data_IF_417214483209
#
_entry.id   IF_417214483209
#
_cell.length_a   1.000
_cell.length_b   1.000
_cell.length_c   1.000
_cell.angle_alpha   90.00
_cell.angle_beta   90.00
_cell.angle_gamma   90.00
#
_symmetry.space_group_name_H-M   'P 1'
#
loop_
_entity.id
_entity.type
_entity.pdbx_description
1 polymer ?
#
# COMPACT_ATOMS: atom_id res chain seq x y z
N UNK A 1 2.79 15.50 -13.93
CA UNK A 1 2.94 14.89 -14.98
C UNK A 1 4.13 13.41 -15.08
N UNK A 2 4.50 13.23 -13.43
CA UNK A 2 5.62 11.63 -13.57
C UNK A 2 4.75 10.44 -13.37
N UNK A 3 5.36 9.85 -13.50
CA UNK A 3 4.90 8.33 -12.86
C UNK A 3 4.21 8.50 -11.26
N UNK A 4 3.08 7.85 -11.26
CA UNK A 4 2.79 7.62 -9.89
C UNK A 4 3.92 6.28 -8.80
N UNK A 5 4.42 6.95 -7.92
CA UNK A 5 5.16 5.74 -7.48
C UNK A 5 4.60 4.66 -6.20
N UNK A 6 4.35 3.30 -6.75
CA UNK A 6 3.93 2.87 -6.00
C UNK A 6 4.58 1.24 -5.57
N UNK A 7 4.41 1.26 -3.74
CA UNK A 7 4.86 0.26 -3.39
C UNK A 7 3.91 -0.98 -2.70
N UNK A 8 4.46 -1.91 -3.03
CA UNK A 8 2.93 -2.74 -2.47
C UNK A 8 3.64 -3.73 -1.15
N UNK A 9 2.54 -4.00 0.32
CA UNK A 9 3.63 -4.74 0.82
C UNK A 9 1.94 -5.66 1.03
N UNK A 10 2.24 -7.23 1.06
CA UNK A 10 1.29 -8.28 1.41
C UNK A 10 2.52 -9.71 1.76
N UNK A 11 1.66 -10.66 2.72
CA UNK A 11 3.01 -11.25 3.37
C UNK A 11 2.03 -12.50 2.07
N UNK A 12 1.33 -12.52 1.00
CA UNK A 12 1.01 -13.55 -0.16
C UNK A 12 1.77 -13.53 -0.91
N UNK A 13 2.96 -14.08 -1.43
CA UNK A 13 4.19 -14.07 -2.34
C UNK A 13 3.18 -13.87 -3.75
N UNK A 14 2.59 -14.81 -4.00
CA UNK A 14 1.22 -14.82 -5.35
C UNK A 14 1.07 -13.46 -5.57
N UNK A 15 -0.10 -12.78 -4.56
CA UNK A 15 -0.65 -11.37 -4.76
C UNK A 15 0.71 -10.12 -4.88
N UNK A 16 1.63 -10.14 -4.30
CA UNK A 16 3.04 -9.69 -4.49
C UNK A 16 2.91 -9.64 -6.13
N UNK A 17 3.30 -10.81 -6.56
CA UNK A 17 3.90 -11.37 -7.77
C UNK A 17 2.85 -10.34 -8.80
N UNK A 18 1.78 -10.53 -8.84
CA UNK A 18 0.37 -10.08 -9.28
C UNK A 18 0.48 -9.16 -9.83
N UNK A 19 0.43 -7.94 -8.61
CA UNK A 19 0.45 -6.66 -8.25
C UNK A 19 1.28 -5.92 -9.03
N UNK A 20 2.63 -6.64 -8.62
CA UNK A 20 4.12 -5.69 -9.47
C UNK A 20 3.91 -6.04 -10.73
N UNK A 21 3.40 -7.42 -11.48
CA UNK A 21 3.54 -7.23 -12.86
C UNK A 21 2.40 -6.30 -13.47
N UNK A 22 0.97 -5.97 -12.50
CA UNK A 22 -0.21 -5.29 -13.20
C UNK A 22 0.48 -3.80 -12.98
N UNK A 23 1.18 -3.42 -12.03
CA UNK A 23 1.78 -2.09 -11.91
C UNK A 23 3.39 -1.74 -12.66
N UNK A 24 3.90 -2.91 -13.03
CA UNK A 24 5.05 -2.28 -14.25
C UNK A 24 4.84 -2.77 -15.65
N UNK A 25 3.54 -3.00 -15.76
CA UNK A 25 2.87 -3.21 -17.22
C UNK A 25 1.70 -1.94 -17.45
N UNK A 26 1.59 -1.12 -16.58
CA UNK A 26 1.50 -0.04 -16.70
C UNK A 26 2.25 1.60 -16.63
N UNK A 27 1.67 2.23 -17.69
CA UNK A 27 2.74 3.42 -18.47
C UNK A 27 2.37 4.91 -17.15
N UNK A 28 1.38 4.75 -16.57
CA UNK A 28 1.46 5.49 -15.77
C UNK A 28 2.04 5.51 -14.32
N UNK A 29 2.64 4.03 -14.19
CA UNK A 29 2.69 3.86 -12.67
C UNK A 29 3.96 3.29 -12.36
N UNK A 30 5.45 3.87 -11.74
CA UNK A 30 6.42 3.09 -11.62
C UNK A 30 5.73 2.45 -9.71
N UNK A 31 6.86 0.73 -10.18
CA UNK A 31 6.89 0.04 -8.76
C UNK A 31 7.97 0.06 -8.55
N UNK A 32 8.35 1.11 -7.45
CA UNK A 32 9.39 1.19 -6.57
C UNK A 32 10.10 0.08 -5.45
N UNK A 33 9.10 -0.97 -5.11
CA UNK A 33 9.31 -1.91 -4.14
C UNK A 33 8.51 -3.24 -3.83
N UNK A 34 8.65 -3.79 -3.45
CA UNK A 34 7.64 -4.88 -2.91
C UNK A 34 8.07 -5.09 -1.31
N UNK A 35 7.40 -5.89 -0.54
CA UNK A 35 7.50 -6.22 1.03
C UNK A 35 6.52 -7.30 0.98
N UNK A 36 7.35 -8.35 1.66
CA UNK A 36 6.05 -9.06 2.46
C UNK A 36 6.32 -9.63 3.86
N UNK A 37 6.48 -8.02 4.46
CA UNK A 37 6.22 -7.98 5.85
C UNK A 37 6.00 -6.43 6.37
N UNK A 38 5.54 -6.00 7.70
CA UNK A 38 5.61 -4.16 7.62
C UNK A 38 7.19 -3.58 8.55
N UNK A 39 7.97 -4.45 8.45
CA UNK A 39 9.26 -3.75 8.95
C UNK A 39 9.82 -3.59 7.54
N UNK A 40 10.15 -4.11 6.60
CA UNK A 40 10.29 -4.04 5.46
C UNK A 40 9.83 -3.34 4.65
N UNK A 41 8.51 -2.35 4.73
CA UNK A 41 7.75 -1.77 3.67
C UNK A 41 7.87 -0.55 4.51
N UNK A 42 7.84 -0.31 5.89
CA UNK A 42 8.52 0.89 6.70
C UNK A 42 9.74 1.23 5.98
N UNK A 43 10.72 0.14 5.76
CA UNK A 43 12.19 1.30 5.35
C UNK A 43 12.08 1.32 3.54
N UNK A 44 10.90 0.45 2.88
CA UNK A 44 10.69 0.93 1.77
C UNK A 44 10.43 2.42 1.78
N UNK A 45 9.03 2.75 2.65
CA UNK A 45 8.55 3.79 2.67
C UNK A 45 9.62 5.02 2.69
N UNK A 46 10.19 4.71 3.66
CA UNK A 46 11.62 5.94 4.05
C UNK A 46 13.04 6.12 3.38
N UNK A 47 12.95 4.84 2.36
CA UNK A 47 13.90 5.21 1.22
C UNK A 47 13.42 5.53 -0.15
N UNK A 48 12.41 5.35 -0.52
CA UNK A 48 11.96 5.30 -1.89
C UNK A 48 10.81 6.70 -1.83
N UNK A 49 10.57 6.79 -0.71
CA UNK A 49 9.51 8.28 -0.55
C UNK A 49 7.88 7.91 -1.82
N UNK A 50 7.46 6.51 -1.65
CA UNK A 50 6.40 6.27 -2.72
C UNK A 50 5.13 7.09 -3.34
N UNK A 51 4.39 7.78 -3.78
CA UNK A 51 3.31 7.83 -3.43
C UNK A 51 2.21 7.66 -3.26
N UNK A 52 1.87 6.16 -3.66
CA UNK A 52 0.99 5.43 -3.24
C UNK A 52 1.36 3.81 -2.43
N UNK A 53 0.69 3.38 -1.61
CA UNK A 53 1.38 2.27 -0.94
C UNK A 53 -0.26 0.99 -0.87
N UNK A 54 0.33 0.03 -1.36
CA UNK A 54 -0.71 -1.03 -1.49
C UNK A 54 -0.32 -1.80 -0.13
N UNK A 55 -1.32 -1.82 0.82
CA UNK A 55 -0.95 -2.24 2.21
C UNK A 55 -1.74 -3.46 2.66
N UNK A 56 -1.59 -4.58 3.00
CA UNK A 56 -2.74 -5.87 3.76
C UNK A 56 -2.07 -5.50 5.02
N UNK A 57 -3.11 -5.52 5.66
CA UNK A 57 -3.01 -5.17 7.18
C UNK A 57 -2.63 -5.98 8.30
N UNK A 58 -2.75 -7.73 7.75
CA UNK A 58 -2.36 -8.57 8.11
C UNK A 58 -1.02 -9.27 7.79
N UNK A 59 -0.04 -9.21 8.39
CA UNK A 59 1.56 -9.34 7.54
C UNK A 59 2.35 -9.71 8.90
N UNK A 60 3.10 -10.60 9.19
CA UNK A 60 3.82 -10.66 10.07
C UNK A 60 5.54 -9.56 10.47
N UNK A 61 6.00 -9.83 11.84
CA UNK A 61 6.92 -8.67 12.54
C UNK A 61 6.40 -7.57 12.63
N UNK A 62 5.51 -7.11 11.49
CA UNK A 62 5.09 -5.53 11.65
C UNK A 62 3.60 -5.61 11.11
N UNK A 63 2.67 -5.19 11.61
CA UNK A 63 1.32 -5.23 10.52
C UNK A 63 0.95 -4.28 10.19
N UNK A 64 0.03 -3.84 9.20
CA UNK A 64 -0.31 -2.83 8.61
C UNK A 64 -0.63 -1.89 9.69
N UNK A 65 -1.86 -1.63 10.56
CA UNK A 65 -1.90 -1.13 11.25
C UNK A 65 -0.63 -0.41 11.75
N UNK A 66 0.36 -0.57 11.91
CA UNK A 66 1.81 -0.66 12.95
C UNK A 66 2.55 0.00 12.13
N UNK A 67 2.40 -0.24 10.73
CA UNK A 67 3.37 0.20 9.97
C UNK A 67 2.87 1.86 9.41
N UNK A 68 1.43 2.16 9.31
CA UNK A 68 0.89 3.63 9.19
C UNK A 68 1.39 4.56 10.66
N UNK A 69 1.14 3.29 12.06
CA UNK A 69 1.28 4.52 13.31
C UNK A 69 2.90 4.86 13.45
N UNK A 70 3.47 3.72 12.76
CA UNK A 70 4.97 4.21 12.69
C UNK A 70 5.19 5.69 11.96
N UNK A 71 4.96 4.96 10.31
CA UNK A 71 4.98 6.18 9.46
C UNK A 71 4.36 7.61 9.92
N UNK A 72 3.18 7.78 10.29
CA UNK A 72 2.59 8.74 11.20
C UNK A 72 3.50 9.30 12.45
N UNK A 73 4.39 8.88 13.13
CA UNK A 73 5.71 9.32 14.06
C UNK A 73 6.47 9.60 13.67
N UNK A 74 6.97 9.20 12.24
CA UNK A 74 8.40 9.25 11.67
C UNK A 74 8.68 10.76 11.23
N UNK A 75 9.23 11.76 12.24
CA UNK A 75 9.72 12.69 11.56
C UNK A 75 10.65 13.31 9.94
N UNK A 76 11.12 11.73 9.71
CA UNK A 76 12.07 11.87 9.07
C UNK A 76 11.64 11.38 7.95
N UNK A 77 10.11 11.18 7.23
CA UNK A 77 9.60 10.75 7.04
C UNK A 77 8.74 12.43 6.60
N UNK A 78 9.15 13.13 5.08
CA UNK A 78 8.59 14.05 5.37
C UNK A 78 7.06 13.88 3.91
N UNK A 79 7.03 13.13 3.19
CA UNK A 79 6.15 12.82 2.23
C UNK A 79 5.35 11.69 2.87
N UNK A 80 4.12 11.75 3.42
CA UNK A 80 3.65 10.62 3.60
C UNK A 80 2.97 9.96 2.26
N UNK A 81 2.67 8.56 2.15
CA UNK A 81 2.00 8.15 1.00
C UNK A 81 0.32 7.82 1.06
N UNK A 82 -0.04 7.74 0.20
CA UNK A 82 -1.45 7.53 0.34
C UNK A 82 -1.68 6.01 0.51
N UNK A 83 -1.85 5.67 1.81
CA UNK A 83 -2.42 3.99 1.75
C UNK A 83 -3.85 3.57 1.09
N UNK A 84 -3.54 2.78 0.44
CA UNK A 84 -4.86 1.83 0.34
C UNK A 84 -4.52 0.77 0.86
N UNK A 85 -5.71 0.22 1.51
CA UNK A 85 -5.89 -1.23 2.12
C UNK A 85 -6.57 -2.51 1.24
N UNK A 86 -5.66 -3.36 1.74
CA UNK A 86 -5.83 -4.75 0.68
C UNK A 86 -6.49 -5.80 2.02
N UNK A 87 -7.64 -5.53 2.23
CA UNK A 87 -8.86 -6.64 2.96
C UNK A 87 -9.52 -7.72 2.77
N UNK A 88 -9.76 -8.24 3.40
CA UNK A 88 -10.74 -9.15 2.99
C UNK A 88 -12.03 -9.23 3.88
N UNK A 89 -13.48 -10.17 3.76
CA UNK A 89 -14.19 -10.10 4.48
C UNK A 89 -14.05 -10.89 5.51
N UNK A 90 -14.79 -10.39 6.73
CA UNK A 90 -14.64 -10.66 8.38
C UNK A 90 -13.60 -9.47 8.83
N UNK A 91 -13.08 -8.74 7.72
CA UNK A 91 -11.67 -7.69 8.63
C UNK A 91 -12.58 -6.32 8.46
N UNK A 92 -13.57 -6.13 8.81
CA UNK A 92 -14.17 -4.62 8.56
C UNK A 92 -13.63 -3.64 9.56
N UNK A 93 -13.42 -4.48 10.99
CA UNK A 93 -13.24 -3.90 11.97
C UNK A 93 -11.31 -3.11 11.89
N UNK A 94 -10.81 -3.89 11.66
CA UNK A 94 -9.56 -3.36 11.40
C UNK A 94 -9.27 -2.39 10.12
N UNK A 95 -10.47 -2.73 9.05
CA UNK A 95 -10.16 -1.54 8.29
C UNK A 95 -10.75 -0.15 8.37
N UNK A 96 -11.57 -0.31 9.11
CA UNK A 96 -12.08 0.91 9.84
C UNK A 96 -10.97 1.51 10.82
N UNK A 97 -10.08 0.95 11.69
CA UNK A 97 -9.18 1.30 12.43
C UNK A 97 -8.42 1.81 11.58
N UNK A 98 -7.46 0.94 9.93
CA UNK A 98 -6.61 1.71 9.40
C UNK A 98 -7.46 2.94 8.74
N UNK A 99 -8.85 3.75 8.53
CA UNK A 99 -9.18 4.36 8.19
C UNK A 99 -8.89 6.02 9.10
N UNK A 100 -9.84 5.05 10.49
CA UNK A 100 -9.09 6.69 11.40
C UNK A 100 -7.66 6.55 11.70
N UNK A 101 -6.56 5.92 11.17
CA UNK A 101 -5.45 6.32 11.22
C UNK A 101 -4.94 6.87 9.70
N UNK A 102 -5.60 6.81 8.43
CA UNK A 102 -5.12 7.66 7.80
C UNK A 102 -5.13 7.46 5.89
N UNK A 103 -5.83 6.05 6.27
CA UNK A 103 -5.99 5.10 4.69
C UNK A 103 -6.83 6.02 3.95
N UNK A 104 -6.47 6.18 2.36
CA UNK A 104 -7.66 6.85 1.71
C UNK A 104 -8.17 5.99 0.68
N UNK A 105 -8.49 4.75 0.62
CA UNK A 105 -8.88 3.97 0.36
C UNK A 105 -8.95 2.33 0.40
N UNK A 106 -9.91 1.22 0.33
CA UNK A 106 -9.66 0.15 0.43
C UNK A 106 -10.00 -0.88 -0.87
N UNK A 107 -9.81 -2.08 -0.77
CA UNK A 107 -9.73 -2.70 -2.17
C UNK A 107 -10.01 -4.31 -1.45
N UNK A 108 -11.28 -4.87 -1.77
CA UNK A 108 -11.66 -6.12 -1.01
C UNK A 108 -11.02 -7.05 -2.03
N UNK A 109 -10.40 -8.16 -1.46
CA UNK A 109 -10.35 -9.46 -1.72
C UNK A 109 -11.39 -10.14 -2.06
N UNK A 110 -11.58 -11.08 -3.22
CA UNK A 110 -10.78 -10.98 -4.69
C UNK A 110 -11.08 -9.59 -5.10
N UNK A 111 -10.10 -8.87 -6.17
CA UNK A 111 -10.17 -8.02 -6.75
C UNK A 111 -9.73 -8.04 -7.82
N UNK A 112 -10.41 -7.19 -8.70
CA UNK A 112 -10.06 -6.89 -10.09
C UNK A 112 -8.96 -5.95 -10.51
N UNK A 113 -7.81 -6.29 -11.45
CA UNK A 113 -6.86 -5.55 -12.01
C UNK A 113 -7.36 -4.08 -12.39
N UNK A 114 -8.54 -4.06 -12.91
CA UNK A 114 -9.16 -2.49 -12.93
C UNK A 114 -9.20 -1.77 -11.76
N UNK A 115 -10.11 -2.44 -10.73
CA UNK A 115 -10.09 -1.54 -9.63
C UNK A 115 -8.87 -1.33 -9.01
N UNK A 116 -8.17 -2.26 -8.75
CA UNK A 116 -6.77 -1.55 -8.52
C UNK A 116 -6.16 -0.45 -8.71
N UNK A 117 -5.97 -0.59 -10.29
CA UNK A 117 -5.58 0.21 -11.02
C UNK A 117 -5.95 1.17 -11.30
N UNK A 118 -7.55 1.75 -11.09
CA UNK A 118 -8.15 2.59 -10.73
C UNK A 118 -8.24 3.19 -9.08
N UNK A 119 -8.09 2.85 -8.69
CA UNK A 119 -7.28 3.28 -6.64
C UNK A 119 -6.40 3.77 -6.87
N UNK A 120 -5.60 3.36 -7.62
CA UNK A 120 -3.96 3.99 -7.60
C UNK A 120 -3.92 5.18 -7.95
N UNK A 121 -5.03 5.43 -9.31
CA UNK A 121 -4.98 6.55 -9.81
C UNK A 121 -5.60 7.28 -8.98
N UNK A 122 -6.95 7.01 -8.59
CA UNK A 122 -7.13 8.51 -7.47
C UNK A 122 -6.17 8.79 -6.60
N UNK A 123 -5.88 7.60 -5.84
CA UNK A 123 -4.81 8.42 -4.96
C UNK A 123 -3.66 8.81 -4.97
N UNK A 124 -3.15 8.87 -6.42
CA UNK A 124 -1.80 9.30 -6.91
C UNK A 124 -2.03 10.44 -7.32
N UNK A 125 -3.22 11.20 -7.81
CA UNK A 125 -3.42 12.64 -7.94
C UNK A 125 -3.02 13.75 -7.44
N UNK A 126 -2.38 13.26 -6.47
CA UNK A 126 -1.97 14.74 -5.41
C UNK A 126 -0.32 14.07 -4.90
#
# INVERSE_FOLDING_TARGET
MGEIAVAIADDNERILDLLGEMIENNKEMKLVGKANNGEDVYTLIKEKQPDVVLLDLIMPKMDGLSVMDTVNRDHDIRKHPSFIIITAVGQERITEDAFRKGASYYILKPFSNQMVLDKIREAGKY
#
